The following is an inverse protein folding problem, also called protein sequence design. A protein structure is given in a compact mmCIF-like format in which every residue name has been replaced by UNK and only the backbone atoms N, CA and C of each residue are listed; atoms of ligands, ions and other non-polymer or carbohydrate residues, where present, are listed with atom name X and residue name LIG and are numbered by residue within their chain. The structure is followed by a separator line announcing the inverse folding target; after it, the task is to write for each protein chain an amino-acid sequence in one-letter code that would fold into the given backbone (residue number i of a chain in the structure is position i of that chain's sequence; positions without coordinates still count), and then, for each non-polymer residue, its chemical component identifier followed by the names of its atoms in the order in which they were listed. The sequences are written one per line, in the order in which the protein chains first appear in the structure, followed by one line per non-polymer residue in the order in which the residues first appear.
data_IF_409569928090
#
_entry.id   IF_409569928090
#
_cell.length_a   1.000
_cell.length_b   1.000
_cell.length_c   1.000
_cell.angle_alpha   90.00
_cell.angle_beta   90.00
_cell.angle_gamma   90.00
#
_symmetry.space_group_name_H-M   'P 1'
#
loop_
_entity.id
_entity.type
_entity.pdbx_description
1 polymer ?
#
# COMPACT_ATOMS: atom_id res chain seq x y z
N UNK A 1 -9.12 -11.47 -24.81
CA UNK A 1 -8.53 -11.41 -24.26
C UNK A 1 -8.34 -10.46 -23.34
N UNK A 2 -8.93 -8.95 -23.51
CA UNK A 2 -9.09 -8.03 -22.79
C UNK A 2 -9.89 -8.05 -21.01
N UNK A 3 -10.74 -9.09 -20.90
CA UNK A 3 -11.57 -9.39 -20.17
C UNK A 3 -10.44 -10.11 -18.70
N UNK A 4 -9.60 -10.38 -18.79
CA UNK A 4 -8.91 -11.70 -17.62
C UNK A 4 -8.36 -10.57 -16.77
N UNK A 5 -7.59 -9.44 -17.55
CA UNK A 5 -6.78 -8.04 -16.32
C UNK A 5 -8.46 -7.26 -15.55
N UNK A 6 -8.44 -7.47 -14.56
CA UNK A 6 -8.97 -5.89 -14.12
C UNK A 6 -8.11 -4.99 -14.06
N UNK A 7 -8.28 -3.54 -13.95
CA UNK A 7 -7.91 -2.61 -13.14
C UNK A 7 -6.65 -2.99 -12.09
N UNK A 8 -5.74 -3.01 -12.48
CA UNK A 8 -4.49 -3.49 -11.48
C UNK A 8 -4.64 -3.09 -9.95
N UNK A 9 -5.12 -1.58 -9.90
CA UNK A 9 -5.24 -1.10 -8.69
C UNK A 9 -6.48 -2.07 -8.21
N UNK A 10 -7.32 -2.91 -8.67
CA UNK A 10 -8.36 -3.79 -8.03
C UNK A 10 -7.58 -4.97 -8.00
N UNK A 11 -6.72 -6.03 -8.77
CA UNK A 11 -5.94 -6.57 -8.76
C UNK A 11 -5.26 -6.62 -7.20
N UNK A 12 -4.68 -5.48 -7.00
CA UNK A 12 -3.80 -5.01 -5.85
C UNK A 12 -4.35 -4.63 -4.46
N UNK A 13 -5.99 -4.41 -4.81
CA UNK A 13 -6.87 -4.62 -3.62
C UNK A 13 -7.26 -6.15 -3.21
N UNK A 14 -7.40 -6.77 -4.39
CA UNK A 14 -7.16 -8.66 -3.77
C UNK A 14 -6.16 -8.86 -3.30
N UNK A 15 -4.69 -8.69 -3.82
CA UNK A 15 -3.97 -9.71 -3.22
C UNK A 15 -3.37 -8.94 -1.42
N UNK A 16 -3.40 -7.56 -1.43
CA UNK A 16 -3.14 -6.91 -0.16
C UNK A 16 -4.03 -7.41 0.75
N UNK A 17 -5.46 -7.85 0.36
CA UNK A 17 -6.51 -7.93 1.29
C UNK A 17 -6.14 -9.21 1.84
N UNK A 18 -6.33 -10.30 0.85
CA UNK A 18 -5.42 -11.35 1.05
C UNK A 18 -4.94 -11.65 2.75
N UNK A 19 -3.56 -10.73 2.18
CA UNK A 19 -2.04 -10.85 3.09
C UNK A 19 -3.03 -10.54 4.64
N UNK A 20 -3.81 -9.34 4.39
CA UNK A 20 -4.75 -9.48 5.73
C UNK A 20 -5.47 -9.89 6.51
N UNK A 21 -6.65 -10.64 5.79
CA UNK A 21 -7.34 -11.11 6.34
C UNK A 21 -7.04 -12.85 6.06
N UNK A 22 -5.78 -13.65 6.05
CA UNK A 22 -5.08 -14.23 6.23
C UNK A 22 -4.31 -14.30 7.58
N UNK A 23 -4.39 -13.12 8.49
CA UNK A 23 -3.60 -13.23 9.80
C UNK A 23 -4.37 -14.16 10.66
N UNK A 24 -5.47 -14.28 10.78
CA UNK A 24 -5.85 -15.93 12.02
C UNK A 24 -5.24 -16.92 11.77
N UNK A 25 -5.19 -17.13 10.35
CA UNK A 25 -4.53 -18.80 9.72
C UNK A 25 -2.86 -18.48 10.15
N UNK A 26 -2.13 -17.39 10.66
CA UNK A 26 -0.71 -17.21 10.66
C UNK A 26 -0.16 -18.61 11.57
N UNK A 27 -1.05 -19.01 12.63
CA UNK A 27 -0.75 -20.12 13.52
C UNK A 27 -0.21 -21.31 12.65
N UNK A 28 -0.94 -21.62 11.34
CA UNK A 28 -0.20 -23.11 10.74
C UNK A 28 1.34 -22.88 10.17
N UNK A 29 1.68 -21.49 10.14
CA UNK A 29 2.88 -21.55 9.73
C UNK A 29 3.95 -20.73 10.86
N UNK A 30 3.72 -20.45 12.05
CA UNK A 30 4.37 -20.04 12.70
C UNK A 30 4.05 -20.46 14.16
N UNK A 31 4.80 -20.53 15.34
CA UNK A 31 4.79 -20.58 17.09
C UNK A 31 3.46 -19.30 16.76
N UNK A 32 3.05 -19.51 17.90
CA UNK A 32 2.16 -18.42 18.43
C UNK A 32 3.00 -16.88 18.51
N UNK A 33 3.67 -17.21 19.32
CA UNK A 33 5.12 -15.85 19.62
C UNK A 33 5.21 -15.27 18.04
N UNK A 34 5.94 -16.12 16.83
CA UNK A 34 6.54 -15.87 15.61
C UNK A 34 5.05 -14.98 14.82
N UNK A 35 3.87 -15.94 15.49
CA UNK A 35 2.52 -15.44 14.50
C UNK A 35 2.03 -13.99 14.73
N UNK A 36 2.47 -13.75 16.30
CA UNK A 36 1.79 -12.32 16.88
C UNK A 36 3.25 -11.11 16.71
N UNK A 37 4.40 -11.46 16.59
CA UNK A 37 5.76 -10.97 15.42
C UNK A 37 5.55 -10.50 14.48
N UNK A 38 4.96 -11.59 13.44
CA UNK A 38 4.94 -11.22 11.95
C UNK A 38 3.53 -10.39 11.70
N UNK A 39 2.27 -10.61 12.58
CA UNK A 39 1.31 -9.72 12.07
C UNK A 39 2.15 -7.77 12.69
N UNK A 40 2.48 -7.74 13.88
CA UNK A 40 2.92 -6.47 13.94
C UNK A 40 3.40 -5.83 13.07
N UNK A 41 4.56 -6.87 13.11
CA UNK A 41 5.79 -6.22 11.50
C UNK A 41 5.03 -6.22 10.33
N UNK A 42 3.82 -6.97 10.07
CA UNK A 42 3.13 -6.86 8.34
C UNK A 42 2.26 -5.22 8.75
N UNK A 43 1.90 -5.00 10.09
CA UNK A 43 0.66 -3.58 10.10
C UNK A 43 1.68 -2.72 10.25
N UNK A 44 2.46 -2.68 10.70
CA UNK A 44 3.97 -1.63 10.52
C UNK A 44 4.62 -1.07 9.52
N UNK A 45 5.01 -1.95 8.71
CA UNK A 45 5.20 -1.89 7.49
C UNK A 45 4.24 -1.41 6.48
N UNK A 46 2.89 -1.61 6.63
CA UNK A 46 1.47 -1.22 6.00
C UNK A 46 1.61 0.55 6.02
N UNK A 47 2.01 1.06 7.62
CA UNK A 47 2.60 2.39 8.22
C UNK A 47 3.34 3.16 7.20
N UNK A 48 4.82 2.24 6.86
CA UNK A 48 5.70 2.53 6.55
C UNK A 48 5.79 2.48 5.32
N UNK A 49 4.98 2.08 4.79
CA UNK A 49 4.64 1.79 2.67
C UNK A 49 4.14 3.11 2.72
N UNK A 50 2.62 4.10 3.02
CA UNK A 50 1.97 4.56 2.73
C UNK A 50 3.10 5.65 2.44
N UNK A 51 3.60 6.60 3.41
CA UNK A 51 4.15 7.58 2.80
C UNK A 51 5.44 7.59 1.89
N UNK A 52 6.42 6.18 2.10
CA UNK A 52 7.13 5.65 0.84
C UNK A 52 6.28 5.45 -0.49
N UNK A 53 5.15 5.07 -0.98
CA UNK A 53 4.36 5.30 -2.06
C UNK A 53 4.62 6.58 -2.52
N UNK A 54 3.96 7.64 -1.32
CA UNK A 54 3.88 8.77 -1.67
C UNK A 54 5.01 9.84 -2.31
N UNK A 55 6.56 8.70 -1.29
CA UNK A 55 7.82 9.57 -2.15
C UNK A 55 7.96 9.01 -3.48
N UNK A 56 7.84 7.85 -4.19
CA UNK A 56 8.18 7.22 -5.36
C UNK A 56 7.24 7.78 -6.36
N UNK A 57 5.95 8.08 -5.97
CA UNK A 57 4.89 8.79 -7.33
C UNK A 57 5.22 10.22 -7.09
N UNK A 58 5.49 10.95 -6.23
CA UNK A 58 5.72 12.40 -6.58
C UNK A 58 6.87 12.13 -7.16
N UNK A 59 7.92 11.69 -6.92
CA UNK A 59 9.59 11.62 -7.88
C UNK A 59 9.10 11.66 -9.54
N UNK A 60 8.24 10.45 -9.74
CA UNK A 60 8.10 10.01 -10.66
C UNK A 60 7.11 11.24 -11.29
N UNK A 61 5.90 12.15 -11.02
CA UNK A 61 5.67 12.96 -11.20
C UNK A 61 6.51 14.14 -12.10
N UNK A 62 7.51 14.41 -10.91
CA UNK A 62 8.33 15.36 -10.98
C UNK A 62 8.91 15.16 -11.95
N UNK A 63 9.88 13.96 -12.48
CA UNK A 63 10.74 13.13 -13.49
C UNK A 63 9.73 13.62 -15.11
N UNK A 64 8.88 12.99 -15.08
CA UNK A 64 8.43 13.10 -16.43
C UNK A 64 7.82 14.60 -16.65
N UNK A 65 7.35 15.33 -15.62
CA UNK A 65 7.02 16.86 -15.79
C UNK A 65 8.63 17.96 -15.91
N UNK A 66 9.14 17.34 -15.64
CA UNK A 66 10.72 17.95 -16.14
C UNK A 66 11.59 17.08 -16.82
N UNK A 67 11.89 17.08 -18.57
CA UNK A 67 11.96 16.11 -19.23
C UNK A 67 13.34 16.45 -18.85
N UNK A 68 13.97 17.33 -19.07
CA UNK A 68 15.24 18.19 -19.45
C UNK A 68 15.90 18.20 -18.36
N UNK A 69 15.75 17.86 -16.79
CA UNK A 69 16.62 17.67 -15.49
C UNK A 69 17.90 16.96 -15.61
N UNK A 70 18.76 17.96 -15.08
CA UNK A 70 19.79 16.72 -14.86
C UNK A 70 19.93 15.99 -13.72
N UNK A 71 20.97 15.61 -14.07
CA UNK A 71 21.52 14.40 -12.97
C UNK A 71 21.88 14.70 -11.38
N UNK A 72 22.12 16.07 -10.89
CA UNK A 72 22.10 16.43 -10.20
C UNK A 72 20.63 17.50 -9.19
N UNK A 73 19.77 18.23 -10.06
CA UNK A 73 18.17 18.41 -10.36
C UNK A 73 17.66 16.75 -9.96
N UNK A 74 17.68 15.88 -10.43
CA UNK A 74 17.20 14.55 -9.86
C UNK A 74 17.26 14.13 -8.76
N UNK A 75 18.64 13.98 -8.37
CA UNK A 75 18.82 13.86 -6.69
C UNK A 75 18.38 14.84 -5.86
N UNK A 76 19.09 16.47 -6.45
CA UNK A 76 18.32 16.98 -4.87
C UNK A 76 16.70 16.77 -5.05
N UNK A 77 16.43 16.66 -6.41
CA UNK A 77 14.60 16.69 -5.91
C UNK A 77 13.81 15.27 -5.16
N UNK A 78 14.60 14.18 -5.33
CA UNK A 78 15.05 12.99 -4.89
C UNK A 78 15.50 13.04 -3.34
N UNK A 79 16.19 14.18 -3.04
CA UNK A 79 16.84 13.73 -1.53
C UNK A 79 15.54 15.17 -1.10
N UNK A 80 14.75 16.10 -1.33
CA UNK A 80 13.77 16.37 -1.03
C UNK A 80 12.36 15.87 -0.31
N UNK A 81 12.17 14.90 -1.26
CA UNK A 81 11.13 14.15 -0.87
C UNK A 81 11.53 13.25 -0.10
N UNK A 82 12.61 12.44 -0.19
CA UNK A 82 13.19 12.07 1.41
C UNK A 82 12.81 12.91 2.81
N UNK A 83 13.66 14.32 2.23
CA UNK A 83 12.88 14.40 3.87
C UNK A 83 11.37 14.99 3.94
N UNK A 84 10.74 15.65 3.23
CA UNK A 84 9.38 15.19 3.62
C UNK A 84 8.65 14.05 3.84
N UNK A 85 9.06 13.04 3.05
CA UNK A 85 8.07 11.69 3.56
C UNK A 85 8.81 11.09 4.19
N UNK A 86 9.94 10.84 4.40
CA UNK A 86 11.44 9.76 4.65
C UNK A 86 11.37 9.95 6.02
N UNK A 87 11.47 8.90 6.85
CA UNK A 87 11.72 8.85 8.15
C UNK A 87 13.03 9.67 8.71
N UNK A 88 13.60 10.03 9.73
CA UNK A 88 14.53 10.49 10.37
C UNK A 88 15.92 9.79 10.17
N UNK A 89 16.18 8.86 9.36
CA UNK A 89 17.15 7.87 9.69
C UNK A 89 18.70 8.87 9.03
N UNK A 90 19.65 7.94 10.18
CA UNK A 90 20.82 8.64 10.10
C UNK A 90 21.45 7.96 8.70
N UNK A 91 22.14 9.21 7.91
CA UNK A 91 22.65 8.32 6.41
C UNK A 91 24.24 8.90 6.72
N UNK A 92 24.93 9.22 7.97
CA UNK A 92 26.22 9.32 7.79
C UNK A 92 27.13 8.43 7.15
N UNK A 93 28.21 8.82 6.18
CA UNK A 93 28.57 7.71 5.58
C UNK A 93 27.85 7.20 4.14
N UNK A 94 26.89 7.12 4.13
CA UNK A 94 26.39 6.72 2.77
C UNK A 94 25.18 7.45 2.14
N UNK A 95 25.93 8.87 1.70
CA UNK A 95 25.17 9.91 1.31
C UNK A 95 25.03 9.43 0.08
N UNK A 96 25.91 9.32 -0.97
CA UNK A 96 25.69 8.28 -2.10
C UNK A 96 24.53 7.75 -2.20
N UNK A 97 24.57 6.57 -1.25
CA UNK A 97 23.58 5.63 -1.20
C UNK A 97 22.26 6.25 -1.27
N UNK A 98 22.40 7.45 -0.05
CA UNK A 98 20.50 7.93 0.33
C UNK A 98 20.52 8.49 -1.30
N UNK A 99 21.07 9.01 -2.25
CA UNK A 99 20.79 10.05 -3.30
C UNK A 99 20.34 8.94 -4.51
N UNK A 100 20.99 7.61 -4.38
CA UNK A 100 20.55 7.18 -5.53
C UNK A 100 19.79 5.70 -5.18
N UNK A 101 19.74 5.52 -3.78
CA UNK A 101 18.44 4.78 -3.74
C UNK A 101 17.07 4.03 -4.06
N UNK A 102 16.94 5.37 -4.95
CA UNK A 102 14.83 5.27 -5.96
C UNK A 102 15.27 4.57 -6.98
N UNK A 103 16.95 4.33 -7.45
CA UNK A 103 17.25 2.94 -8.59
C UNK A 103 16.81 2.05 -8.23
N UNK A 104 16.97 1.64 -7.04
CA UNK A 104 16.41 0.11 -6.53
C UNK A 104 15.02 -0.19 -6.61
N UNK A 105 13.83 1.28 -6.83
CA UNK A 105 12.68 0.78 -7.18
C UNK A 105 12.47 0.27 -9.02
N UNK A 106 12.33 -0.92 -8.79
CA UNK A 106 12.33 -1.47 -10.30
C UNK A 106 10.66 -0.50 -11.06
N UNK A 107 9.78 -0.73 -10.76
CA UNK A 107 8.80 0.24 -11.11
C UNK A 107 8.50 1.15 -11.88
N UNK A 108 9.61 2.02 -11.31
CA UNK A 108 9.96 3.40 -11.82
C UNK A 108 10.72 3.45 -13.34
N UNK A 109 11.21 2.42 -13.50
CA UNK A 109 11.81 2.00 -15.00
C UNK A 109 10.97 0.50 -15.92
N UNK A 110 10.08 -0.10 -15.39
CA UNK A 110 9.15 -1.51 -15.84
C UNK A 110 7.75 -0.82 -16.31
N UNK A 111 7.13 0.06 -15.35
CA UNK A 111 5.90 0.47 -14.96
C UNK A 111 5.65 1.82 -14.34
N UNK A 112 5.73 3.10 -15.63
CA UNK A 112 5.25 4.09 -15.13
C UNK A 112 4.41 4.24 -14.79
N UNK A 113 3.87 4.95 -13.51
CA UNK A 113 2.77 5.62 -12.53
C UNK A 113 2.05 4.39 -12.29
N UNK A 114 2.75 2.95 -12.18
CA UNK A 114 1.83 2.13 -11.52
C UNK A 114 2.08 2.43 -9.47
N UNK A 115 3.10 2.74 -9.11
CA UNK A 115 3.56 2.50 -7.95
C UNK A 115 2.53 3.06 -6.75
N UNK A 116 1.56 3.92 -7.24
CA UNK A 116 0.46 4.97 -6.53
C UNK A 116 -0.95 4.07 -6.83
N UNK A 117 -1.07 2.85 -7.65
CA UNK A 117 -1.43 1.89 -7.51
C UNK A 117 -2.00 1.16 -6.06
N UNK A 118 -0.94 0.96 -6.08
CA UNK A 118 -0.38 -0.16 -4.27
C UNK A 118 -1.03 0.45 -3.00
N UNK A 119 -0.59 2.67 -3.18
CA UNK A 119 -1.02 3.30 -2.22
C UNK A 119 -2.86 3.21 -2.35
N UNK A 120 -3.44 3.81 -3.64
CA UNK A 120 -4.78 2.99 -3.59
C UNK A 120 -5.33 1.71 -3.25
N UNK A 121 -5.09 0.28 -3.38
CA UNK A 121 -4.90 -0.46 -3.23
C UNK A 121 -5.00 -1.00 -1.54
N UNK A 122 -4.11 -0.17 -1.04
CA UNK A 122 -3.94 -0.55 0.60
C UNK A 122 -5.10 0.33 1.17
N UNK A 123 -5.58 1.02 0.65
CA UNK A 123 -7.03 1.53 1.32
C UNK A 123 -7.90 0.71 1.11
N UNK A 124 -8.32 0.54 -0.41
CA UNK A 124 -9.33 -0.99 -0.25
C UNK A 124 -9.46 -2.23 0.81
N UNK A 125 -7.76 -2.83 0.99
CA UNK A 125 -7.46 -3.83 1.57
C UNK A 125 -7.70 -3.33 3.15
N UNK A 126 -7.48 -2.26 3.73
CA UNK A 126 -7.37 -2.35 5.17
C UNK A 126 -9.14 -2.11 5.56
N UNK A 127 -9.76 -1.78 4.30
CA UNK A 127 -11.19 -1.73 4.32
C UNK A 127 -11.98 -2.95 4.79
N UNK A 128 -11.56 -3.70 3.97
CA UNK A 128 -11.83 -5.51 3.60
C UNK A 128 -11.32 -6.29 5.16
N UNK A 129 -9.65 -5.67 5.48
CA UNK A 129 -9.29 -6.11 6.85
C UNK A 129 -10.38 -5.68 7.88
N UNK A 130 -10.44 -4.60 8.04
CA UNK A 130 -11.57 -3.90 9.26
C UNK A 130 -13.28 -4.60 8.98
N UNK A 131 -13.64 -5.02 7.89
CA UNK A 131 -14.93 -5.61 7.68
C UNK A 131 -14.57 -7.41 8.59
N UNK A 132 -12.99 -8.00 8.03
CA UNK A 132 -12.86 -9.15 8.41
C UNK A 132 -12.64 -9.34 9.95
N UNK A 133 -11.97 -8.40 10.71
CA UNK A 133 -11.95 -7.69 12.10
C UNK A 133 -12.84 -8.13 12.73
N UNK A 134 -14.66 -8.13 12.44
CA UNK A 134 -15.98 -7.84 12.88
C UNK A 134 -16.06 -8.74 12.57
N UNK A 135 -16.36 -9.52 11.06
CA UNK A 135 -17.25 -10.49 10.62
C UNK A 135 -16.56 -11.22 9.42
N UNK A 136 -15.65 -12.27 9.72
CA UNK A 136 -14.98 -12.78 8.52
C UNK A 136 -15.84 -13.30 7.30
N UNK A 137 -16.73 -13.51 7.61
CA UNK A 137 -18.15 -14.46 6.92
C UNK A 137 -18.52 -13.14 5.71
N UNK A 138 -18.65 -11.93 6.47
CA UNK A 138 -19.22 -10.66 5.71
C UNK A 138 -18.17 -10.55 4.59
N UNK A 139 -16.68 -10.43 5.24
CA UNK A 139 -15.53 -9.68 3.99
C UNK A 139 -15.21 -10.55 3.46
N UNK A 140 -15.43 -11.79 3.56
CA UNK A 140 -15.15 -12.75 2.09
C UNK A 140 -16.32 -12.69 1.44
N UNK A 141 -17.85 -12.39 1.67
CA UNK A 141 -18.56 -12.40 0.63
C UNK A 141 -18.34 -10.90 0.22
N UNK A 142 -18.13 -9.70 0.52
CA UNK A 142 -17.48 -8.40 -0.16
C UNK A 142 -16.56 -8.76 -1.17
N UNK A 143 -15.49 -9.38 -0.52
CA UNK A 143 -14.51 -9.32 -1.42
C UNK A 143 -14.74 -10.19 -2.90
N UNK A 144 -15.50 -11.28 -2.60
CA UNK A 144 -16.08 -12.32 -3.36
C UNK A 144 -17.24 -11.84 -4.63
N UNK A 145 -17.78 -10.89 -3.68
CA UNK A 145 -18.75 -10.42 -4.72
C UNK A 145 -17.91 -9.50 -5.63
N UNK A 146 -16.35 -8.41 -5.45
CA UNK A 146 -16.30 -7.53 -6.24
C UNK A 146 -14.91 -8.48 -6.99
N UNK A 147 -14.68 -9.62 -6.67
CA UNK A 147 -13.70 -9.98 -7.47
C UNK A 147 -14.41 -10.72 -8.34
N UNK A 148 -15.68 -10.90 -8.65
CA UNK A 148 -16.81 -11.85 -9.53
C UNK A 148 -16.65 -10.68 -10.70
N UNK A 149 -16.59 -9.48 -10.49
CA UNK A 149 -16.72 -8.61 -11.55
C UNK A 149 -15.73 -8.45 -12.45
N UNK A 150 -14.60 -9.05 -12.01
CA UNK A 150 -13.10 -8.97 -12.96
C UNK A 150 -12.92 -7.55 -13.53
N UNK A 151 -12.80 -7.30 -14.98
CA UNK A 151 -12.44 -6.48 -15.74
C UNK A 151 -14.03 -5.67 -16.38
N UNK A 152 -14.86 -5.84 -16.08
CA UNK A 152 -16.67 -5.37 -16.44
C UNK A 152 -16.54 -4.33 -15.66
N UNK A 153 -16.21 -4.06 -15.15
CA UNK A 153 -16.62 -2.56 -14.12
C UNK A 153 -15.26 -1.36 -14.00
N UNK A 154 -15.49 -0.41 -13.72
CA UNK A 154 -14.55 0.56 -13.70
C UNK A 154 -13.97 0.65 -11.66
N UNK A 155 -13.29 0.98 -11.98
CA UNK A 155 -12.35 1.26 -10.20
C UNK A 155 -13.50 1.64 -9.19
N UNK A 156 -14.65 2.98 -9.06
CA UNK A 156 -15.09 2.87 -8.30
C UNK A 156 -16.54 2.21 -7.84
N UNK A 157 -16.48 1.58 -8.96
CA UNK A 157 -17.73 0.61 -9.07
C UNK A 157 -17.25 -0.80 -8.74
N UNK A 158 -16.26 -0.94 -8.58
CA UNK A 158 -15.61 -2.62 -8.04
C UNK A 158 -15.13 -2.41 -6.53
N UNK A 159 -14.59 -1.01 -6.27
CA UNK A 159 -15.38 -0.63 -4.53
C UNK A 159 -16.57 -0.10 -4.38
N UNK A 160 -17.12 0.31 -4.77
CA UNK A 160 -18.39 0.10 -4.27
C UNK A 160 -19.38 -1.31 -4.29
N UNK A 161 -18.60 -2.93 -5.21
CA UNK A 161 -19.92 -3.81 -5.19
C UNK A 161 -18.96 -4.18 -3.79
N UNK A 162 -17.82 -3.97 -3.71
CA UNK A 162 -17.03 -4.61 -2.19
C UNK A 162 -17.87 -3.95 -1.31
N UNK A 163 -18.68 -2.96 -0.64
CA UNK A 163 -19.06 -1.85 -0.10
C UNK A 163 -17.73 -0.73 0.20
N UNK A 164 -16.97 -0.73 -0.13
CA UNK A 164 -15.47 0.44 0.09
C UNK A 164 -15.91 1.60 -0.54
N UNK A 165 -15.20 2.56 0.08
CA UNK A 165 -15.29 3.93 -0.22
C UNK A 165 -13.83 3.94 -0.37
N UNK A 166 -13.57 4.79 -2.46
CA UNK A 166 -12.87 5.19 -3.03
C UNK A 166 -12.81 6.32 -2.76
N UNK A 167 -12.04 6.73 -1.07
CA UNK A 167 -11.73 8.13 -1.12
C UNK A 167 -10.13 8.74 -0.58
N UNK A 168 -10.00 9.57 -0.27
CA UNK A 168 -7.60 10.17 -0.38
C UNK A 168 -8.17 11.31 0.84
N UNK A 169 -9.11 11.19 1.40
CA UNK A 169 -9.56 12.37 2.51
C UNK A 169 -8.73 12.12 3.87
N UNK A 170 -8.37 13.03 4.56
CA UNK A 170 -7.40 13.22 5.61
C UNK A 170 -8.27 12.36 6.68
N UNK A 171 -9.77 12.68 6.83
CA UNK A 171 -10.45 11.73 7.57
C UNK A 171 -10.59 9.95 7.25
N UNK A 172 -10.80 10.10 5.93
CA UNK A 172 -11.31 8.83 5.91
C UNK A 172 -9.45 7.76 6.19
N UNK A 173 -8.76 8.59 5.63
CA UNK A 173 -7.20 8.03 5.80
C UNK A 173 -6.61 7.65 7.19
N UNK A 174 -7.32 8.59 7.96
CA UNK A 174 -6.60 8.57 9.38
C UNK A 174 -7.72 7.73 10.10
N UNK A 175 -8.99 7.22 9.49
CA UNK A 175 -9.71 6.26 10.44
C UNK A 175 -9.38 4.81 9.89
N UNK A 176 -8.47 4.40 8.88
CA UNK A 176 -7.85 3.48 8.46
C UNK A 176 -6.26 3.05 9.06
N UNK A 177 -5.79 3.81 9.47
CA UNK A 177 -4.59 4.13 10.31
C UNK A 177 -4.75 4.07 11.67
N UNK A 178 -5.98 4.74 12.20
CA UNK A 178 -6.54 4.78 13.47
C UNK A 178 -6.39 2.84 13.88
N UNK A 179 -7.48 2.39 12.81
CA UNK A 179 -7.82 0.78 12.99
C UNK A 179 -6.30 -0.20 13.18
N UNK A 180 -5.65 0.39 12.23
CA UNK A 180 -4.21 -0.27 12.28
C UNK A 180 -3.31 -0.37 13.87
N UNK A 181 -3.68 1.10 14.38
CA UNK A 181 -2.93 1.00 15.58
C UNK A 181 -3.87 0.78 16.79
N UNK A 182 -5.58 0.02 16.79
CA UNK A 182 -5.73 -0.82 17.72
C UNK A 182 -5.89 -1.78 17.56
N UNK A 183 -5.20 -2.34 16.18
CA UNK A 183 -4.46 -3.80 16.50
C UNK A 183 -3.34 -4.19 16.75
N UNK A 184 -2.50 -3.38 16.28
CA UNK A 184 -0.70 -3.75 16.81
C UNK A 184 -1.14 -3.59 18.47
N UNK A 185 -2.42 -2.18 19.18
CA UNK A 185 -2.16 -2.15 20.75
C UNK A 185 -2.18 -3.95 20.99
N UNK A 186 -3.83 -4.69 20.43
CA UNK A 186 -3.93 -5.68 20.82
C UNK A 186 -3.18 -7.04 20.54
N UNK A 187 -2.21 -6.57 19.37
CA UNK A 187 -1.07 -7.65 19.51
C UNK A 187 0.10 -7.66 20.64
N UNK A 188 0.00 -6.56 20.87
CA UNK A 188 1.20 -6.40 21.71
C UNK A 188 0.88 -6.18 23.54
N UNK A 189 -0.81 -6.60 23.63
CA UNK A 189 -1.08 -6.74 25.00
C UNK A 189 -0.89 -8.60 25.43
#
# INVERSE_FOLDING_TARGET
MDERNPPLEFAEVASMSMELMSHPEWGEFYSEEEARRAKADHLEKIVCFMPWMATIDAFQHWVYANPEHSREERAEHWLELRRRFGPKTDWSGFEDLKETSWQGQLHLFQVPFYYVEYGIAQLGALQLWQYHRRDASDALSRYARAMSLGNTKPLPELFGAAGLNLGFGEEHVGSLIGELNEALTEIQA
#
